data_IF_925769472837
#
_entry.id   IF_925769472837
#
_cell.length_a   1.000
_cell.length_b   1.000
_cell.length_c   1.000
_cell.angle_alpha   90.00
_cell.angle_beta   90.00
_cell.angle_gamma   90.00
#
_symmetry.space_group_name_H-M   'P 1'
#
loop_
_entity.id
_entity.type
_entity.pdbx_description
1 polymer ?
#
# COMPACT_ATOMS: atom_id res chain seq x y z
N UNK A 1 -21.89 41.93 -48.72
CA UNK A 1 -21.37 43.32 -47.75
C UNK A 1 -21.33 42.96 -46.53
N UNK A 2 -20.36 42.31 -46.12
CA UNK A 2 -19.47 43.14 -45.99
C UNK A 2 -18.64 43.78 -44.76
N UNK A 3 -18.07 43.79 -43.49
CA UNK A 3 -17.50 44.95 -42.74
C UNK A 3 -17.87 44.11 -41.18
N UNK A 4 -16.70 44.17 -40.48
CA UNK A 4 -15.68 44.94 -40.41
C UNK A 4 -14.44 44.09 -39.70
N UNK A 5 -13.50 44.31 -40.18
CA UNK A 5 -11.81 44.19 -39.72
C UNK A 5 -11.20 44.68 -39.95
N UNK A 6 -10.08 45.12 -38.80
CA UNK A 6 -9.09 46.24 -38.74
C UNK A 6 -9.27 47.08 -37.64
N UNK A 7 -7.80 47.38 -36.71
CA UNK A 7 -6.84 46.89 -36.24
C UNK A 7 -6.05 47.50 -35.54
N UNK A 8 -4.90 46.46 -34.35
CA UNK A 8 -3.81 47.32 -33.59
C UNK A 8 -3.40 48.48 -33.05
N UNK A 9 -3.29 48.38 -31.69
CA UNK A 9 -2.20 49.48 -31.29
C UNK A 9 -1.45 48.97 -30.66
N UNK A 10 0.22 48.96 -30.80
CA UNK A 10 1.15 48.26 -30.05
C UNK A 10 1.39 49.63 -29.55
N UNK A 11 1.75 49.39 -27.77
CA UNK A 11 3.33 50.32 -27.21
C UNK A 11 4.04 49.21 -26.22
N UNK A 12 5.06 48.92 -26.82
CA UNK A 12 6.63 48.83 -26.09
C UNK A 12 6.49 49.54 -24.78
N UNK A 13 6.87 48.49 -23.71
CA UNK A 13 7.68 49.55 -22.98
C UNK A 13 8.98 48.51 -22.43
N UNK A 14 10.38 48.90 -22.41
CA UNK A 14 11.67 48.09 -22.47
C UNK A 14 11.24 48.52 -21.11
N UNK A 15 11.60 47.92 -20.12
CA UNK A 15 12.44 48.17 -18.97
C UNK A 15 12.92 46.14 -18.44
N UNK A 16 14.47 46.24 -19.28
CA UNK A 16 15.48 45.08 -18.33
C UNK A 16 15.07 45.28 -16.88
N UNK A 17 14.91 44.14 -16.21
CA UNK A 17 15.16 43.95 -15.16
C UNK A 17 15.69 42.33 -13.95
N UNK A 18 16.60 42.08 -14.61
CA UNK A 18 16.84 41.14 -13.99
C UNK A 18 16.56 40.49 -12.58
N UNK A 19 15.55 39.74 -12.66
CA UNK A 19 15.21 39.08 -11.42
C UNK A 19 15.67 37.72 -11.52
N UNK A 20 16.49 37.37 -10.61
CA UNK A 20 16.91 35.57 -10.46
C UNK A 20 16.13 34.95 -10.58
N UNK A 21 16.41 33.85 -11.26
CA UNK A 21 15.60 32.53 -11.69
C UNK A 21 15.66 31.71 -10.28
N UNK A 22 14.43 31.66 -10.11
CA UNK A 22 13.91 30.75 -8.85
C UNK A 22 13.63 29.23 -9.33
N UNK A 23 15.01 29.10 -9.07
CA UNK A 23 15.11 27.45 -9.96
C UNK A 23 15.33 26.93 -8.40
N UNK A 24 13.75 26.51 -7.78
CA UNK A 24 13.50 25.30 -6.95
C UNK A 24 12.10 24.99 -6.51
N UNK A 25 11.38 25.88 -7.56
CA UNK A 25 9.71 25.56 -7.38
C UNK A 25 9.51 23.85 -7.88
N UNK A 26 9.27 22.90 -7.10
CA UNK A 26 8.43 21.47 -7.54
C UNK A 26 7.51 21.75 -7.88
N UNK A 27 7.34 20.81 -9.60
CA UNK A 27 5.90 21.09 -10.07
C UNK A 27 4.84 20.79 -8.93
N UNK A 28 3.68 21.99 -9.82
CA UNK A 28 2.84 21.73 -8.47
C UNK A 28 1.69 20.02 -9.42
N UNK A 29 0.82 19.82 -8.44
CA UNK A 29 -0.11 18.71 -8.73
C UNK A 29 -1.24 18.99 -9.96
N UNK A 30 -0.96 17.78 -11.19
CA UNK A 30 -1.23 17.73 -12.45
C UNK A 30 -2.19 16.63 -12.58
N UNK A 31 -3.82 17.03 -12.83
CA UNK A 31 -4.50 16.06 -12.86
C UNK A 31 -4.45 15.17 -14.26
N UNK A 32 -4.59 14.07 -14.60
CA UNK A 32 -4.72 13.21 -15.86
C UNK A 32 -5.79 12.98 -16.28
N UNK A 33 -6.20 12.75 -17.36
CA UNK A 33 -7.10 11.85 -17.90
C UNK A 33 -7.16 10.41 -17.94
N UNK A 34 -8.07 9.53 -17.99
CA UNK A 34 -7.58 8.15 -18.14
C UNK A 34 -6.59 7.85 -19.35
N UNK A 35 -7.04 8.34 -20.67
CA UNK A 35 -6.55 8.29 -21.58
C UNK A 35 -5.30 8.99 -21.90
N UNK A 36 -5.09 9.73 -20.89
CA UNK A 36 -3.74 10.50 -20.83
C UNK A 36 -2.91 9.68 -19.75
N UNK A 37 -3.52 8.96 -18.54
CA UNK A 37 -2.84 8.17 -17.88
C UNK A 37 -2.11 7.30 -17.99
N UNK A 38 -2.76 6.22 -18.81
CA UNK A 38 -2.38 4.95 -20.09
C UNK A 38 -1.52 5.40 -20.84
N UNK A 39 -1.69 6.35 -21.70
CA UNK A 39 -0.43 6.70 -22.82
C UNK A 39 0.76 6.68 -22.01
N UNK A 40 0.97 7.87 -20.70
CA UNK A 40 2.12 8.28 -20.32
C UNK A 40 2.88 6.86 -19.18
N UNK A 41 1.55 5.63 -18.75
CA UNK A 41 2.09 4.84 -18.14
C UNK A 41 2.60 3.22 -19.32
N UNK A 42 2.42 3.46 -20.15
CA UNK A 42 2.41 2.29 -21.03
C UNK A 42 1.26 1.71 -21.31
N UNK A 43 0.26 1.79 -21.01
CA UNK A 43 -1.01 0.61 -20.58
C UNK A 43 -1.04 0.34 -19.43
N UNK A 44 -0.66 1.14 -18.42
CA UNK A 44 -0.49 0.15 -17.81
C UNK A 44 0.40 -1.05 -16.92
N UNK A 45 1.50 -0.73 -17.57
CA UNK A 45 2.56 -2.21 -18.30
C UNK A 45 2.69 -2.04 -16.21
N UNK A 46 2.76 -3.57 -16.12
CA UNK A 46 3.16 -3.72 -14.61
C UNK A 46 5.03 -3.06 -14.47
N UNK A 47 5.84 -3.15 -15.48
CA UNK A 47 7.24 -3.44 -15.89
C UNK A 47 7.10 -1.42 -14.95
N UNK A 48 6.37 -0.92 -15.35
CA UNK A 48 6.29 0.28 -14.89
C UNK A 48 6.44 0.96 -13.48
N UNK A 49 5.33 -0.41 -12.64
CA UNK A 49 5.51 -0.73 -11.23
C UNK A 49 6.24 0.28 -10.67
N UNK A 50 5.93 1.03 -9.38
CA UNK A 50 7.29 1.68 -7.89
C UNK A 50 7.23 -0.01 -7.22
N UNK A 51 7.93 -0.95 -7.87
CA UNK A 51 8.02 -2.32 -6.95
C UNK A 51 9.34 -2.34 -6.51
N UNK A 52 9.99 -2.19 -5.16
CA UNK A 52 11.16 -2.37 -4.32
C UNK A 52 11.53 -3.77 -4.43
N UNK A 53 10.50 -4.72 -4.76
CA UNK A 53 10.89 -5.80 -4.84
C UNK A 53 11.07 -6.77 -6.32
N UNK A 54 11.95 -6.86 -6.11
CA UNK A 54 12.76 -7.66 -7.94
C UNK A 54 13.69 -7.52 -8.00
N UNK A 55 15.12 -8.20 -8.12
CA UNK A 55 16.43 -8.37 -9.08
C UNK A 55 16.90 -7.53 -9.92
N UNK A 56 16.11 -6.44 -9.98
CA UNK A 56 16.18 -5.00 -10.66
C UNK A 56 17.08 -3.95 -9.92
N UNK A 57 18.00 -2.88 -10.33
CA UNK A 57 18.50 -2.32 -9.02
C UNK A 57 17.36 -1.65 -8.01
N UNK A 58 18.04 -1.61 -7.30
CA UNK A 58 17.57 -0.85 -5.85
C UNK A 58 17.22 0.71 -6.40
N UNK A 59 15.57 1.45 -5.98
CA UNK A 59 15.20 2.73 -6.18
C UNK A 59 16.15 3.60 -5.31
N UNK A 60 16.92 4.14 -6.16
CA UNK A 60 18.04 5.43 -5.55
C UNK A 60 17.18 6.53 -4.29
N UNK A 61 17.89 6.72 -3.16
CA UNK A 61 17.34 7.79 -2.45
C UNK A 61 16.29 8.50 -2.74
N UNK A 62 17.22 9.33 -4.06
CA UNK A 62 16.34 10.99 -4.34
C UNK A 62 14.80 10.29 -5.37
N UNK A 63 15.04 9.16 -5.81
CA UNK A 63 13.10 8.56 -5.81
C UNK A 63 12.47 8.25 -5.39
N UNK A 64 13.31 7.77 -3.84
CA UNK A 64 12.77 7.65 -3.23
C UNK A 64 11.61 8.35 -2.37
N UNK A 65 12.53 9.91 -2.05
CA UNK A 65 11.97 10.59 -2.28
C UNK A 65 10.97 11.72 -2.70
N UNK A 66 11.08 11.71 -4.07
CA UNK A 66 10.56 11.74 -5.29
C UNK A 66 9.07 11.63 -5.31
N UNK A 67 8.97 10.13 -5.09
CA UNK A 67 7.72 9.13 -4.93
C UNK A 67 7.02 9.50 -3.72
N UNK A 68 7.58 9.34 -2.60
CA UNK A 68 6.85 10.27 -1.35
C UNK A 68 6.19 11.32 -1.41
N UNK A 69 7.28 12.27 -1.93
CA UNK A 69 6.60 14.15 -2.10
C UNK A 69 5.49 14.09 -3.09
N UNK A 70 5.78 13.28 -4.38
CA UNK A 70 4.17 13.32 -5.42
C UNK A 70 3.32 12.78 -4.50
N UNK A 71 3.13 11.79 -3.74
CA UNK A 71 2.43 10.98 -3.44
C UNK A 71 1.08 11.92 -2.26
N UNK A 72 2.25 12.48 -1.31
CA UNK A 72 1.93 13.27 -0.01
C UNK A 72 1.18 14.66 -1.25
N UNK A 73 1.63 15.48 -2.65
CA UNK A 73 0.98 16.14 -2.88
C UNK A 73 -0.49 15.92 -3.73
N UNK A 74 -0.33 14.69 -3.63
CA UNK A 74 -1.66 13.99 -4.47
C UNK A 74 -2.70 13.88 -3.39
N UNK A 75 -2.63 13.24 -2.05
CA UNK A 75 -3.27 13.54 -1.15
C UNK A 75 -4.04 15.01 -0.60
N UNK A 76 -3.06 15.73 -0.56
CA UNK A 76 -3.43 17.07 -0.32
C UNK A 76 -4.16 17.90 -1.25
N UNK A 77 -3.85 17.73 -2.75
CA UNK A 77 -4.95 18.26 -4.04
C UNK A 77 -6.30 17.19 -3.25
N UNK A 78 -6.34 16.38 -3.21
CA UNK A 78 -7.68 15.28 -3.25
C UNK A 78 -8.18 15.84 -2.33
N UNK A 79 -7.96 16.18 -0.83
CA UNK A 79 -8.25 16.87 0.05
C UNK A 79 -8.96 18.02 0.20
N UNK A 80 -7.51 19.47 -0.64
CA UNK A 80 -8.34 20.45 -0.66
C UNK A 80 -9.05 20.80 -2.07
N UNK A 81 -9.26 19.90 -2.49
CA UNK A 81 -10.80 19.45 -3.42
C UNK A 81 -11.73 18.83 -3.03
N UNK A 82 -12.22 18.24 -1.76
CA UNK A 82 -12.74 17.78 -1.66
C UNK A 82 -13.20 16.04 -2.71
N UNK A 83 -12.31 15.69 -2.80
CA UNK A 83 -12.21 14.75 -3.69
C UNK A 83 -12.45 13.90 -2.52
N UNK A 84 -12.49 11.99 -3.01
CA UNK A 84 -12.69 11.37 -2.34
C UNK A 84 -11.60 10.76 -1.61
N UNK A 85 -11.39 10.56 -0.52
CA UNK A 85 -10.35 9.48 -0.21
C UNK A 85 -9.76 8.66 -0.64
N UNK A 86 -8.13 8.88 -1.00
CA UNK A 86 -7.68 7.61 -1.79
C UNK A 86 -7.26 6.90 -1.05
N UNK A 87 -8.18 5.84 -0.09
CA UNK A 87 -8.25 4.31 1.06
C UNK A 87 -7.00 3.54 0.83
N UNK A 88 -6.69 3.42 -0.76
CA UNK A 88 -5.97 2.08 -0.81
C UNK A 88 -4.49 2.34 -1.41
N UNK A 89 -4.01 3.13 -0.93
CA UNK A 89 -2.35 3.43 -0.71
C UNK A 89 -1.71 3.13 -0.49
N UNK A 90 -0.56 2.15 -1.81
CA UNK A 90 0.53 1.12 -1.99
C UNK A 90 1.44 1.58 -2.92
N UNK A 91 2.41 1.47 -2.43
CA UNK A 91 3.80 1.28 -3.53
C UNK A 91 3.23 0.44 -5.11
N UNK A 92 2.57 -0.50 -5.24
CA UNK A 92 2.26 -1.09 -6.02
C UNK A 92 1.24 -0.55 -6.64
N UNK A 93 1.04 0.73 -6.41
CA UNK A 93 -0.22 1.65 -6.99
C UNK A 93 0.51 2.90 -7.69
N UNK A 94 1.68 2.77 -8.21
CA UNK A 94 1.98 3.96 -8.03
C UNK A 94 2.95 3.40 -9.24
N UNK A 95 2.90 3.92 -10.33
CA UNK A 95 3.38 4.07 -11.43
C UNK A 95 4.55 4.78 -12.41
N UNK A 96 5.76 4.24 -12.58
CA UNK A 96 6.64 5.33 -13.81
C UNK A 96 6.08 5.83 -14.72
N UNK A 97 5.86 6.90 -15.27
CA UNK A 97 5.66 7.38 -16.63
C UNK A 97 6.94 7.37 -17.42
N UNK A 98 6.66 7.35 -18.56
CA UNK A 98 7.87 7.46 -19.94
C UNK A 98 8.86 8.42 -19.38
N UNK A 99 8.74 9.63 -18.79
CA UNK A 99 9.68 10.78 -18.01
C UNK A 99 9.96 10.35 -16.81
N UNK A 100 9.76 8.81 -16.08
CA UNK A 100 10.38 8.55 -14.49
C UNK A 100 9.59 9.18 -14.00
N UNK A 101 8.63 10.24 -13.75
CA UNK A 101 7.79 10.45 -12.64
C UNK A 101 6.99 9.41 -11.92
N UNK A 102 7.09 9.23 -10.76
CA UNK A 102 5.89 8.70 -10.15
C UNK A 102 4.48 8.90 -10.41
N UNK A 103 3.85 7.92 -10.89
CA UNK A 103 2.27 8.43 -11.18
C UNK A 103 1.23 7.77 -10.32
N UNK A 104 0.31 8.42 -9.46
CA UNK A 104 -0.48 7.81 -8.56
C UNK A 104 -1.99 7.08 -9.45
N UNK A 105 -1.74 5.15 -9.71
CA UNK A 105 -2.74 5.12 -10.70
C UNK A 105 -4.03 5.01 -9.76
N UNK A 106 -5.10 5.13 -11.03
CA UNK A 106 -6.88 5.43 -10.69
C UNK A 106 -7.13 3.98 -10.17
N UNK A 107 -6.41 2.32 -9.81
CA UNK A 107 -7.14 1.65 -9.59
C UNK A 107 -7.64 1.48 -7.93
N UNK A 108 -6.71 2.51 -7.00
CA UNK A 108 -7.71 2.78 -5.91
C UNK A 108 -8.90 3.04 -5.74
N UNK A 109 -9.30 4.26 -6.89
CA UNK A 109 -10.68 4.06 -6.84
C UNK A 109 -11.65 3.46 -7.38
N UNK A 110 -10.96 2.43 -8.04
CA UNK A 110 -11.90 1.09 -8.81
C UNK A 110 -12.69 -0.12 -8.51
N UNK A 111 -12.86 -0.24 -6.78
CA UNK A 111 -13.67 -0.61 -6.12
C UNK A 111 -13.93 -0.02 -4.87
N UNK A 112 -14.52 0.88 -5.16
CA UNK A 112 -16.00 1.78 -4.33
C UNK A 112 -17.10 -0.18 -4.30
N UNK A 113 -16.38 -0.46 -3.26
CA UNK A 113 -18.04 -0.43 -2.57
C UNK A 113 -18.50 0.43 -1.90
N UNK A 114 -19.93 0.11 -2.54
CA UNK A 114 -20.87 1.49 -2.02
C UNK A 114 -21.09 1.89 -0.66
N UNK A 115 -20.25 1.20 0.17
CA UNK A 115 -20.36 1.43 1.88
C UNK A 115 -18.99 2.51 2.34
N UNK A 116 -17.94 2.71 1.72
CA UNK A 116 -16.51 3.09 2.09
C UNK A 116 -15.53 2.06 2.74
N UNK A 117 -15.83 0.56 2.84
CA UNK A 117 -15.58 -0.60 3.26
C UNK A 117 -14.58 -1.42 3.59
N UNK A 118 -13.43 -1.11 1.97
CA UNK A 118 -12.71 -1.05 1.44
C UNK A 118 -10.81 -0.98 1.98
N UNK A 119 -10.44 -2.06 3.37
CA UNK A 119 -9.34 -1.80 3.50
C UNK A 119 -8.50 -3.15 2.78
N UNK A 120 -6.81 -2.81 2.47
CA UNK A 120 -6.81 -4.79 2.57
C UNK A 120 -6.67 -5.37 3.55
N UNK A 121 -7.10 -6.82 2.92
CA UNK A 121 -7.38 -7.64 4.09
C UNK A 121 -6.91 -8.51 4.73
N UNK A 122 -5.15 -7.69 4.69
CA UNK A 122 -4.31 -7.76 5.85
C UNK A 122 -4.56 -6.76 6.98
N UNK A 123 -4.77 -7.43 7.85
CA UNK A 123 -4.78 -6.50 9.65
C UNK A 123 -3.65 -6.11 9.76
N UNK A 124 -2.91 -6.22 9.60
CA UNK A 124 -1.53 -5.86 9.84
C UNK A 124 -1.02 -4.87 9.41
N UNK A 125 -1.60 -4.47 8.40
CA UNK A 125 -1.29 -3.32 8.20
C UNK A 125 -2.88 -1.89 7.72
N UNK A 126 -3.63 -2.74 8.60
CA UNK A 126 -4.79 -1.42 9.32
C UNK A 126 -4.88 -0.48 9.84
N UNK A 127 -5.43 0.61 9.96
CA UNK A 127 -5.58 1.44 10.85
C UNK A 127 -5.76 1.22 11.97
N UNK A 128 -6.00 1.45 13.00
CA UNK A 128 -6.48 1.08 14.36
C UNK A 128 -8.11 1.24 14.54
N UNK A 129 -8.27 2.69 14.27
CA UNK A 129 -9.53 3.15 14.31
C UNK A 129 -10.47 2.35 13.25
N UNK A 130 -9.89 2.31 12.10
CA UNK A 130 -10.47 1.59 11.15
C UNK A 130 -10.88 0.14 11.50
N UNK A 131 -10.40 -0.32 12.44
CA UNK A 131 -10.40 -2.13 12.51
C UNK A 131 -11.52 -1.65 13.63
N UNK A 132 -12.07 -1.01 14.17
CA UNK A 132 -13.10 -0.34 15.08
C UNK A 132 -14.04 0.00 14.49
N UNK A 133 -13.87 1.04 13.43
CA UNK A 133 -15.52 1.72 13.06
C UNK A 133 -15.71 1.34 11.71
N UNK A 134 -14.63 1.07 11.13
CA UNK A 134 -15.28 0.43 9.59
C UNK A 134 -15.42 1.36 8.74
N UNK A 135 -14.89 2.80 9.36
CA UNK A 135 -14.59 3.98 8.56
C UNK A 135 -13.19 4.37 7.79
N UNK A 136 -13.07 4.48 6.77
CA UNK A 136 -11.64 5.50 6.29
C UNK A 136 -11.93 7.13 6.35
N UNK A 137 -11.41 7.63 7.36
CA UNK A 137 -10.79 8.73 7.78
C UNK A 137 -9.16 9.50 6.69
N UNK A 138 -9.77 10.61 6.86
CA UNK A 138 -8.37 11.81 6.24
C UNK A 138 -7.03 10.78 7.03
N UNK A 139 -7.15 10.84 8.69
CA UNK A 139 -5.90 10.18 9.32
C UNK A 139 -5.56 8.45 9.15
N UNK A 140 -6.49 7.94 8.76
CA UNK A 140 -6.81 6.46 8.26
C UNK A 140 -5.50 6.65 6.99
N UNK A 141 -5.60 7.02 5.94
CA UNK A 141 -5.25 7.54 4.83
C UNK A 141 -3.98 8.21 4.84
N UNK A 142 -3.30 9.04 5.96
CA UNK A 142 -2.33 9.39 6.56
C UNK A 142 -1.58 8.09 7.49
N UNK A 143 -2.03 6.92 7.94
CA UNK A 143 -1.72 5.47 8.41
C UNK A 143 -0.74 5.07 7.24
N UNK A 144 -1.99 4.83 6.08
CA UNK A 144 -1.27 4.14 4.81
C UNK A 144 0.18 4.53 4.32
N UNK A 145 -0.23 6.22 4.25
CA UNK A 145 1.32 6.53 3.79
C UNK A 145 2.23 6.51 4.58
N UNK A 146 2.15 6.43 6.01
CA UNK A 146 2.97 5.58 6.76
C UNK A 146 3.69 4.44 6.72
N UNK A 147 2.87 4.02 6.16
CA UNK A 147 3.33 2.24 5.33
C UNK A 147 4.13 2.37 4.35
N UNK A 148 3.59 3.40 3.76
CA UNK A 148 4.17 3.27 2.45
C UNK A 148 5.50 4.15 2.49
N UNK A 149 6.11 4.85 3.41
CA UNK A 149 6.96 5.58 3.69
C UNK A 149 8.01 4.27 4.59
N UNK A 150 7.47 3.09 4.95
CA UNK A 150 8.20 1.90 5.50
C UNK A 150 8.32 1.27 4.50
N UNK A 151 7.60 0.71 3.30
CA UNK A 151 8.17 0.01 2.29
C UNK A 151 9.69 1.10 1.61
N UNK A 152 9.45 2.17 1.04
CA UNK A 152 10.37 3.43 0.80
C UNK A 152 11.60 3.45 1.37
N UNK A 153 11.49 3.03 2.70
CA UNK A 153 12.70 3.03 3.66
C UNK A 153 13.05 1.60 3.79
N UNK A 154 12.76 0.25 3.62
CA UNK A 154 13.33 -0.82 4.01
C UNK A 154 13.57 -1.52 2.44
N UNK A 155 12.79 -1.11 1.32
CA UNK A 155 12.46 -1.66 0.08
C UNK A 155 11.87 -2.86 0.38
N UNK A 156 11.09 -3.18 1.87
CA UNK A 156 10.18 -4.23 2.16
C UNK A 156 8.76 -3.90 2.36
N UNK A 157 8.11 -4.78 2.17
CA UNK A 157 6.38 -4.80 2.60
C UNK A 157 6.76 -4.90 4.62
N UNK A 158 7.11 -4.22 5.21
CA UNK A 158 7.22 -4.57 6.48
C UNK A 158 5.43 -4.00 7.30
N UNK A 159 5.35 -5.05 7.98
CA UNK A 159 4.15 -4.54 9.40
C UNK A 159 4.54 -3.54 9.88
N UNK A 160 3.83 -2.27 10.05
CA UNK A 160 4.16 -1.06 11.08
C UNK A 160 4.27 -1.84 12.41
N UNK A 161 4.29 -2.49 13.05
CA UNK A 161 4.42 -3.06 14.74
C UNK A 161 5.60 -2.87 14.77
N UNK A 162 5.93 -4.27 13.32
CA UNK A 162 7.62 -4.31 13.23
C UNK A 162 8.83 -3.51 13.03
N UNK A 163 8.08 -2.34 12.26
CA UNK A 163 8.90 -1.21 12.20
C UNK A 163 9.23 -0.63 13.80
N UNK A 164 8.07 -0.28 13.97
CA UNK A 164 7.99 1.00 15.03
C UNK A 164 9.20 0.24 16.47
N UNK A 165 8.95 -0.77 16.74
CA UNK A 165 9.55 -1.85 17.14
C UNK A 165 11.37 -1.34 17.59
N UNK A 166 11.57 -1.64 15.89
CA UNK A 166 13.18 -1.63 16.04
C UNK A 166 13.48 0.15 15.88
N UNK A 167 12.06 1.01 15.46
CA UNK A 167 12.56 2.56 15.67
C UNK A 167 12.51 2.70 17.04
N UNK A 168 11.80 2.31 17.96
CA UNK A 168 12.08 2.80 19.03
C UNK A 168 13.00 1.95 20.03
N UNK A 169 13.70 1.05 19.48
CA UNK A 169 14.97 0.23 20.12
C UNK A 169 16.13 1.07 19.47
N UNK A 170 16.00 2.14 18.36
CA UNK A 170 17.00 2.89 17.83
C UNK A 170 17.43 2.34 17.01
N UNK A 171 17.12 1.34 16.78
CA UNK A 171 17.58 -0.30 15.41
C UNK A 171 17.46 0.28 14.18
N UNK A 172 17.16 1.80 14.05
CA UNK A 172 16.93 1.94 12.13
C UNK A 172 17.27 1.77 11.54
N UNK A 173 18.79 1.94 11.46
CA UNK A 173 19.56 1.27 10.78
C UNK A 173 19.21 0.30 10.03
N UNK A 174 18.41 -0.88 10.83
CA UNK A 174 18.46 -2.22 10.41
C UNK A 174 17.03 -2.21 9.82
N UNK A 175 16.42 -1.27 9.64
CA UNK A 175 14.79 -0.87 8.80
C UNK A 175 15.41 -0.35 7.32
N UNK A 176 16.84 0.48 7.19
CA UNK A 176 17.03 0.92 6.23
C UNK A 176 17.32 -0.45 5.40
N UNK A 177 17.07 -0.26 3.58
CA UNK A 177 17.57 -1.19 2.64
C UNK A 177 18.61 -0.98 2.55
N UNK A 178 18.96 -1.85 3.09
CA UNK A 178 20.49 -2.90 2.86
C UNK A 178 21.23 -2.43 1.14
N UNK A 179 19.97 -2.22 0.13
CA UNK A 179 20.86 -2.08 -1.18
C UNK A 179 21.10 -0.40 -1.43
N UNK A 180 20.81 -0.04 -0.71
CA UNK A 180 21.28 1.94 -0.42
C UNK A 180 22.79 1.88 -0.30
N UNK A 181 23.19 0.91 0.52
CA UNK A 181 24.51 0.58 0.57
C UNK A 181 25.04 2.46 1.18
N UNK A 182 24.29 2.77 2.36
CA UNK A 182 24.82 4.08 2.63
C UNK A 182 24.21 5.45 1.80
N UNK A 183 23.84 5.05 0.68
CA UNK A 183 24.00 6.25 -0.33
C UNK A 183 23.03 6.76 0.25
N UNK A 184 22.41 7.48 1.37
CA UNK A 184 21.79 9.01 1.60
C UNK A 184 22.33 9.73 3.06
N UNK A 185 21.65 10.77 2.81
CA UNK A 185 22.24 11.64 4.30
C UNK A 185 21.49 11.11 5.09
N UNK A 186 22.35 11.08 6.42
CA UNK A 186 22.06 10.20 8.00
C UNK A 186 20.63 11.08 8.21
N UNK A 187 21.07 12.10 8.70
CA UNK A 187 19.64 13.71 8.74
C UNK A 187 18.43 13.50 7.91
N UNK A 188 18.28 13.12 6.42
CA UNK A 188 17.58 12.99 5.72
C UNK A 188 16.93 11.50 6.34
N UNK A 189 17.29 10.86 6.56
CA UNK A 189 17.26 8.91 6.91
C UNK A 189 16.32 9.16 8.23
N UNK A 190 17.18 10.04 9.08
CA UNK A 190 16.13 10.09 10.63
C UNK A 190 14.98 10.83 10.63
N UNK A 191 14.92 11.70 9.73
CA UNK A 191 13.85 12.56 9.87
C UNK A 191 12.36 11.84 8.82
N UNK A 192 12.69 11.65 7.75
CA UNK A 192 12.17 10.31 7.05
C UNK A 192 11.14 9.20 8.02
N UNK A 193 12.59 8.49 8.48
CA UNK A 193 11.73 7.53 9.75
C UNK A 193 10.58 8.37 10.60
N UNK A 194 11.35 9.48 11.23
CA UNK A 194 10.43 10.08 12.18
C UNK A 194 9.17 10.69 11.36
N UNK A 195 9.05 11.16 10.16
CA UNK A 195 8.30 11.02 9.68
C UNK A 195 7.30 9.81 9.35
N UNK A 196 7.30 8.46 8.89
CA UNK A 196 6.99 7.59 9.02
C UNK A 196 6.41 7.64 10.45
N UNK A 197 7.10 7.34 11.40
CA UNK A 197 6.80 6.86 13.23
C UNK A 197 5.39 7.90 13.53
N UNK A 198 5.20 9.23 12.71
CA UNK A 198 4.23 10.09 13.26
C UNK A 198 2.83 10.03 12.45
N UNK A 199 2.94 9.14 11.13
CA UNK A 199 1.99 9.18 10.19
C UNK A 199 1.16 7.51 10.50
N UNK A 200 1.98 6.91 11.57
CA UNK A 200 1.80 5.45 11.97
C UNK A 200 1.32 5.85 13.51
N UNK A 201 1.14 6.86 13.75
CA UNK A 201 0.80 6.89 15.51
C UNK A 201 -0.34 6.36 15.73
N UNK A 202 -0.87 6.03 16.85
CA UNK A 202 -1.80 5.22 17.30
C UNK A 202 -3.03 6.08 17.45
N UNK A 203 -2.60 7.11 17.98
CA UNK A 203 -4.11 8.29 17.84
C UNK A 203 -4.00 8.65 16.57
N UNK A 204 -5.37 8.57 15.88
CA UNK A 204 -5.37 9.38 14.82
C UNK A 204 -5.25 10.61 14.50
N UNK A 205 -5.87 11.27 15.52
CA UNK A 205 -5.28 12.97 15.95
C UNK A 205 -4.14 13.04 15.85
N UNK A 206 -2.93 12.37 16.30
CA UNK A 206 -0.99 13.00 16.37
C UNK A 206 -0.74 12.87 15.11
N UNK A 207 -1.77 12.07 14.44
CA UNK A 207 -0.68 11.58 12.54
C UNK A 207 -0.82 13.41 11.84
N UNK A 208 0.20 13.66 11.14
CA UNK A 208 0.37 15.04 10.21
C UNK A 208 -1.22 14.85 9.12
N UNK A 209 -1.63 16.56 8.95
CA UNK A 209 -2.66 16.14 7.88
C UNK A 209 -1.67 16.76 6.63
N UNK A 210 -2.37 16.02 5.50
CA UNK A 210 -1.31 15.92 3.43
C UNK A 210 -0.75 17.22 3.46
N UNK A 211 -1.30 18.44 4.13
CA UNK A 211 -0.16 19.97 3.93
C UNK A 211 0.95 19.94 4.30
N UNK A 212 1.07 19.57 5.87
CA UNK A 212 2.05 18.80 6.65
C UNK A 212 3.40 17.95 5.77
N UNK A 213 2.87 16.90 5.68
CA UNK A 213 3.67 15.71 4.46
C UNK A 213 4.58 16.71 3.65
N UNK A 214 3.91 17.38 2.59
CA UNK A 214 4.25 18.27 1.57
C UNK A 214 5.24 18.69 2.04
N UNK A 215 5.01 19.50 3.05
CA UNK A 215 6.32 20.69 3.91
C UNK A 215 7.15 20.13 4.33
N UNK A 216 7.41 18.66 4.85
CA UNK A 216 8.21 17.98 5.40
C UNK A 216 9.07 16.81 4.10
N UNK A 217 8.46 16.76 3.33
CA UNK A 217 9.06 16.03 2.30
C UNK A 217 9.82 17.09 0.99
N UNK A 218 9.43 18.32 1.08
CA UNK A 218 9.94 19.43 0.04
C UNK A 218 11.08 19.79 0.57
N UNK A 219 11.38 19.58 2.01
CA UNK A 219 13.04 20.05 2.19
C UNK A 219 13.56 18.70 2.52
N UNK A 220 12.72 17.71 2.25
CA UNK A 220 14.11 15.97 1.88
C UNK A 220 14.51 15.99 0.46
N UNK A 221 13.60 16.62 -0.57
CA UNK A 221 13.45 16.35 -1.91
C UNK A 221 14.63 17.47 -2.35
N UNK A 222 16.05 17.46 -2.46
CA UNK A 222 17.02 18.29 -3.12
C UNK A 222 17.22 18.30 -4.24
N UNK A 223 16.90 16.98 -4.64
CA UNK A 223 17.05 17.05 -6.21
C UNK A 223 16.06 17.20 -7.13
N UNK A 224 15.28 18.15 -8.23
CA UNK A 224 14.23 18.47 -8.97
C UNK A 224 14.37 17.18 -10.19
N UNK A 225 15.70 17.36 -10.59
CA UNK A 225 15.37 16.19 -11.37
C UNK A 225 16.37 14.80 -11.34
N UNK A 226 15.94 13.90 -10.84
CA UNK A 226 16.13 12.20 -10.80
C UNK A 226 16.34 11.40 -12.05
N UNK A 227 17.33 11.69 -12.33
CA UNK A 227 17.29 10.05 -14.01
C UNK A 227 16.71 9.14 -13.31
N UNK A 228 16.05 8.52 -14.37
CA UNK A 228 14.95 7.62 -13.92
C UNK A 228 15.79 6.50 -14.27
N UNK A 229 17.22 6.32 -14.65
CA UNK A 229 17.37 5.62 -15.57
C UNK A 229 17.27 3.86 -15.74
N UNK A 230 16.32 3.53 -15.94
CA UNK A 230 16.23 2.03 -16.13
C UNK A 230 17.02 1.54 -17.84
N UNK A 231 18.10 1.28 -17.48
CA UNK A 231 18.64 1.04 -18.21
C UNK A 231 19.03 -0.57 -18.69
N UNK A 232 17.54 -0.65 -19.32
CA UNK A 232 17.60 -1.91 -19.95
C UNK A 232 18.56 -2.11 -21.21
N UNK A 233 19.73 -3.36 -20.59
CA UNK A 233 20.04 -3.99 -22.00
C UNK A 233 19.86 -5.92 -21.61
N UNK A 234 19.57 -6.45 -22.45
CA UNK A 234 18.85 -7.37 -23.04
C UNK A 234 19.84 -8.72 -22.41
N UNK A 235 19.01 -9.80 -22.06
CA UNK A 235 19.20 -11.20 -21.69
C UNK A 235 18.71 -12.02 -20.05
N UNK A 236 17.88 -11.01 -19.58
CA UNK A 236 17.78 -11.27 -18.30
C UNK A 236 16.00 -11.61 -18.01
N UNK A 237 15.30 -11.50 -18.76
CA UNK A 237 13.70 -11.25 -18.56
C UNK A 237 12.99 -12.09 -18.32
N UNK A 238 13.73 -13.14 -18.32
CA UNK A 238 12.86 -14.30 -18.43
C UNK A 238 12.84 -15.08 -16.97
N UNK A 239 13.71 -14.63 -15.55
CA UNK A 239 13.70 -14.71 -14.79
C UNK A 239 12.63 -13.93 -13.35
N UNK A 240 12.88 -12.61 -14.50
CA UNK A 240 12.00 -11.90 -13.74
C UNK A 240 10.65 -11.73 -13.51
N UNK A 241 9.92 -11.50 -14.77
CA UNK A 241 8.75 -12.32 -15.46
C UNK A 241 8.68 -13.35 -14.48
N UNK A 242 8.93 -14.54 -14.13
CA UNK A 242 8.65 -15.63 -13.45
C UNK A 242 8.11 -15.25 -12.29
N UNK A 243 8.88 -14.40 -11.52
CA UNK A 243 9.05 -14.35 -9.95
C UNK A 243 8.01 -13.34 -9.45
N UNK A 244 7.85 -12.18 -10.18
CA UNK A 244 6.85 -11.38 -10.07
C UNK A 244 5.17 -11.70 -10.39
N UNK A 245 5.28 -12.94 -11.50
CA UNK A 245 4.02 -13.62 -12.07
C UNK A 245 3.98 -14.62 -10.75
N UNK A 246 5.02 -14.97 -10.58
CA UNK A 246 4.78 -16.18 -9.50
C UNK A 246 4.34 -15.81 -8.07
N UNK A 247 4.92 -14.59 -7.56
CA UNK A 247 4.43 -13.75 -6.43
C UNK A 247 2.65 -13.46 -6.62
N UNK A 248 2.40 -12.62 -7.46
CA UNK A 248 0.68 -12.35 -7.72
C UNK A 248 -0.04 -13.32 -8.17
N UNK A 249 0.78 -14.34 -9.22
CA UNK A 249 -0.05 -15.71 -9.14
C UNK A 249 -0.26 -16.07 -8.18
N UNK A 250 0.70 -17.17 -7.30
CA UNK A 250 0.79 -17.27 -5.64
C UNK A 250 -0.22 -16.52 -4.99
N UNK A 251 -0.41 -15.17 -4.80
CA UNK A 251 -1.06 -14.57 -3.81
C UNK A 251 -2.76 -14.42 -4.33
N UNK A 252 -3.13 -14.23 -5.54
CA UNK A 252 -4.28 -14.34 -6.49
C UNK A 252 -4.69 -15.71 -6.30
N UNK A 253 -3.81 -16.47 -6.43
CA UNK A 253 -4.40 -18.32 -5.50
C UNK A 253 -4.97 -18.59 -4.77
N UNK A 254 -4.23 -17.76 -3.82
CA UNK A 254 -4.58 -17.85 -2.23
C UNK A 254 -5.44 -17.12 -1.93
N UNK A 255 -6.11 -16.46 -2.60
CA UNK A 255 -7.15 -15.11 -2.51
C UNK A 255 -8.27 -16.02 -3.26
N UNK A 256 -8.50 -16.97 -4.23
CA UNK A 256 -9.20 -17.45 -4.81
C UNK A 256 -9.41 -18.99 -4.11
N UNK A 257 -8.50 -19.55 -3.66
CA UNK A 257 -8.69 -20.97 -2.59
C UNK A 257 -9.43 -20.64 -1.49
N UNK A 258 -9.11 -18.95 -0.82
CA UNK A 258 -10.54 -18.34 0.06
C UNK A 258 -11.92 -18.06 -0.23
N UNK A 259 -12.14 -17.90 -1.55
CA UNK A 259 -13.32 -17.37 -2.03
C UNK A 259 -13.90 -18.91 -2.79
N UNK A 260 -13.05 -19.68 -3.21
CA UNK A 260 -13.49 -21.07 -3.15
C UNK A 260 -14.35 -21.44 -2.08
N UNK A 261 -13.10 -21.77 -1.29
CA UNK A 261 -13.87 -22.40 0.72
C UNK A 261 -15.13 -21.54 1.10
N UNK A 262 -14.88 -20.46 0.81
CA UNK A 262 -16.05 -19.54 1.28
C UNK A 262 -17.52 -20.08 0.59
N UNK A 263 -17.69 -20.40 -0.75
CA UNK A 263 -18.94 -20.93 -1.06
C UNK A 263 -18.74 -22.18 -1.18
N UNK A 264 -17.73 -22.97 -0.88
CA UNK A 264 -17.97 -24.67 -0.80
C UNK A 264 -18.89 -24.49 0.57
N UNK A 265 -17.88 -24.09 2.02
CA UNK A 265 -18.78 -23.64 3.33
C UNK A 265 -20.02 -23.19 3.34
N UNK A 266 -20.69 -22.13 1.99
CA UNK A 266 -21.96 -22.00 1.99
C UNK A 266 -22.80 -22.95 1.84
N UNK A 267 -22.15 -23.34 0.61
CA UNK A 267 -22.75 -25.00 0.05
C UNK A 267 -23.33 -25.70 1.03
N UNK A 268 -22.26 -26.24 2.20
CA UNK A 268 -21.86 -27.17 3.25
C UNK A 268 -21.34 -28.52 3.01
N UNK A 269 -20.52 -27.75 1.74
CA UNK A 269 -20.06 -28.60 1.27
C UNK A 269 -18.34 -28.88 2.29
N UNK A 270 -18.24 -29.58 3.07
CA UNK A 270 -17.48 -28.78 3.94
C UNK A 270 -15.91 -29.80 3.79
N UNK A 271 -15.88 -30.45 3.00
CA UNK A 271 -14.34 -31.44 2.57
C UNK A 271 -13.85 -30.41 1.71
N UNK A 272 -14.43 -30.05 0.87
CA UNK A 272 -14.08 -28.82 -0.43
C UNK A 272 -13.59 -27.63 0.43
N UNK A 273 -14.09 -27.40 1.48
CA UNK A 273 -14.00 -26.07 2.39
C UNK A 273 -12.72 -26.55 3.27
N UNK A 274 -12.67 -27.20 3.68
CA UNK A 274 -11.66 -27.80 4.84
C UNK A 274 -10.11 -27.49 3.73
N UNK A 275 -10.50 -28.26 1.93
CA UNK A 275 -9.20 -28.39 1.44
C UNK A 275 -8.64 -27.28 1.28
N UNK A 276 -9.70 -26.37 0.69
CA UNK A 276 -9.64 -24.66 -0.18
C UNK A 276 -8.83 -23.84 1.12
N UNK A 277 -9.50 -24.04 2.27
CA UNK A 277 -9.26 -22.82 3.62
C UNK A 277 -7.43 -23.44 4.26
N UNK A 278 -7.07 -24.71 4.01
CA UNK A 278 -6.12 -25.25 3.87
C UNK A 278 -5.11 -24.84 3.26
N UNK A 279 -5.24 -24.92 1.75
CA UNK A 279 -4.53 -23.88 0.88
C UNK A 279 -4.07 -22.75 1.14
N UNK A 280 -5.35 -21.95 1.58
CA UNK A 280 -5.07 -20.64 1.92
C UNK A 280 -4.13 -20.01 3.17
N UNK A 281 -4.52 -21.02 4.10
CA UNK A 281 -3.34 -21.17 5.16
C UNK A 281 -2.17 -21.52 4.97
N UNK A 282 -1.79 -22.85 4.60
CA UNK A 282 -0.17 -23.33 3.65
C UNK A 282 0.72 -22.13 2.79
N UNK A 283 -0.35 -21.75 1.92
CA UNK A 283 -0.04 -20.66 0.90
C UNK A 283 0.38 -19.44 1.82
N UNK A 284 0.56 -19.31 3.06
CA UNK A 284 1.39 -18.24 3.73
C UNK A 284 1.50 -17.01 4.21
N UNK A 285 0.70 -16.79 2.60
CA UNK A 285 0.84 -14.63 2.17
C UNK A 285 -0.19 -13.76 3.07
N UNK A 286 -0.87 -14.28 3.98
CA UNK A 286 -2.39 -13.76 4.39
C UNK A 286 -2.76 -14.80 5.90
N UNK A 287 -3.19 -14.29 6.78
CA UNK A 287 -3.78 -14.39 7.83
C UNK A 287 -4.74 -13.96 8.58
N UNK A 288 -5.73 -15.09 8.11
CA UNK A 288 -7.07 -14.75 8.61
C UNK A 288 -8.31 -15.13 9.54
N UNK A 289 -8.41 -14.52 10.72
CA UNK A 289 -9.03 -15.45 11.92
C UNK A 289 -10.47 -16.11 11.20
N UNK A 290 -11.51 -15.38 10.07
CA UNK A 290 -12.58 -15.92 9.94
C UNK A 290 -12.14 -17.16 9.52
N UNK A 291 -10.87 -17.62 8.63
CA UNK A 291 -10.50 -18.78 7.81
C UNK A 291 -10.65 -19.83 8.89
N UNK A 292 -9.75 -19.62 9.51
CA UNK A 292 -9.77 -20.94 10.84
C UNK A 292 -10.99 -21.12 10.93
N UNK A 293 -11.67 -19.59 11.54
CA UNK A 293 -12.70 -20.03 12.24
C UNK A 293 -14.03 -21.12 11.32
N UNK A 294 -13.93 -20.77 10.14
CA UNK A 294 -14.60 -21.60 9.41
C UNK A 294 -13.95 -22.73 8.54
N UNK A 295 -12.69 -23.05 8.73
CA UNK A 295 -12.59 -24.16 8.56
C UNK A 295 -12.57 -25.22 10.17
N UNK A 296 -12.54 -24.81 10.78
CA UNK A 296 -12.94 -25.04 12.62
C UNK A 296 -14.38 -25.72 12.82
N UNK A 297 -15.09 -25.30 12.11
CA UNK A 297 -16.80 -25.64 11.96
C UNK A 297 -16.43 -26.77 11.03
N UNK A 298 -15.75 -26.17 9.73
CA UNK A 298 -15.75 -27.96 8.75
C UNK A 298 -15.72 -29.15 9.32
N UNK A 299 -14.42 -28.93 10.50
CA UNK A 299 -13.89 -29.96 10.72
C UNK A 299 -15.12 -30.61 11.81
N UNK A 300 -15.23 -29.56 12.61
CA UNK A 300 -16.64 -30.05 13.64
C UNK A 300 -17.69 -30.95 12.99
N UNK A 301 -17.91 -30.39 11.33
CA UNK A 301 -19.11 -31.00 10.85
C UNK A 301 -18.44 -32.02 9.95
N UNK A 302 -17.44 -32.47 10.25
CA UNK A 302 -16.80 -33.68 9.48
C UNK A 302 -16.36 -34.08 10.93
N UNK A 303 -16.84 -34.37 12.01
CA UNK A 303 -16.84 -35.20 13.08
C UNK A 303 -15.19 -35.29 13.44
N UNK A 304 -13.94 -33.77 12.82
CA UNK A 304 -12.88 -33.93 13.31
C UNK A 304 -12.44 -32.97 14.47
N UNK A 305 -12.95 -33.13 15.99
CA UNK A 305 -13.10 -31.78 16.74
C UNK A 305 -11.54 -31.40 17.39
N UNK A 306 -10.71 -33.13 17.38
CA UNK A 306 -9.20 -32.39 17.32
C UNK A 306 -8.61 -31.58 16.70
N UNK A 307 -8.90 -31.25 15.54
CA UNK A 307 -8.13 -30.16 14.40
C UNK A 307 -9.12 -28.92 14.11
N UNK A 308 -10.20 -29.49 14.46
CA UNK A 308 -11.17 -28.20 14.81
C UNK A 308 -10.43 -27.56 16.27
N UNK A 309 -10.43 -27.66 17.18
CA UNK A 309 -9.52 -27.41 17.78
C UNK A 309 -8.64 -26.18 18.11
N UNK A 310 -7.65 -27.00 17.29
CA UNK A 310 -6.57 -25.89 17.02
C UNK A 310 -6.53 -24.80 15.62
N UNK A 311 -7.87 -24.99 15.08
CA UNK A 311 -8.36 -23.84 14.37
C UNK A 311 -8.71 -22.78 15.42
N UNK A 312 -9.52 -23.66 16.02
CA UNK A 312 -9.93 -22.17 17.01
C UNK A 312 -9.33 -21.36 18.06
N UNK A 313 -8.41 -22.39 18.26
CA UNK A 313 -6.95 -21.84 19.38
C UNK A 313 -6.05 -20.76 18.38
N UNK A 314 -5.94 -21.16 16.90
CA UNK A 314 -5.44 -20.25 16.11
C UNK A 314 -5.98 -19.03 15.73
N UNK A 315 -7.65 -18.98 15.78
CA UNK A 315 -8.51 -17.70 15.57
C UNK A 315 -8.20 -16.63 16.61
N UNK A 316 -8.07 -17.61 17.95
CA UNK A 316 -8.14 -17.11 19.16
C UNK A 316 -6.85 -15.97 19.64
N UNK A 317 -5.24 -16.51 18.60
CA UNK A 317 -4.05 -16.37 18.35
C UNK A 317 -3.94 -14.95 17.62
N UNK A 318 -5.08 -15.08 16.36
CA UNK A 318 -5.07 -14.60 15.20
C UNK A 318 -5.81 -12.30 16.33
N UNK A 319 -6.77 -13.41 16.66
CA UNK A 319 -8.08 -12.34 17.05
C UNK A 319 -8.34 -12.45 18.63
N UNK A 320 -8.01 -11.67 19.37
CA UNK A 320 -8.02 -12.37 21.27
C UNK A 320 -9.15 -12.02 21.88
N UNK A 321 -9.68 -10.71 21.10
CA UNK A 321 -10.85 -10.19 21.66
C UNK A 321 -12.22 -10.69 20.77
N UNK A 322 -11.81 -11.76 19.96
CA UNK A 322 -13.23 -12.07 19.17
C UNK A 322 -13.73 -13.41 20.10
N UNK A 323 -15.40 -12.85 20.76
CA UNK A 323 -16.04 -13.97 21.31
C UNK A 323 -16.30 -15.21 20.52
N UNK A 324 -16.13 -15.54 19.35
CA UNK A 324 -16.28 -16.64 18.10
C UNK A 324 -15.68 -17.61 18.37
N UNK A 325 -13.57 -16.96 18.63
CA UNK A 325 -12.97 -17.72 18.83
C UNK A 325 -13.23 -18.72 20.19
N UNK A 326 -13.39 -17.94 21.30
CA UNK A 326 -13.69 -19.07 22.36
C UNK A 326 -15.00 -19.69 22.25
N UNK A 327 -15.74 -19.33 21.68
CA UNK A 327 -16.85 -20.40 21.76
C UNK A 327 -16.53 -21.73 20.72
N UNK A 328 -15.92 -21.20 19.54
CA UNK A 328 -15.53 -22.14 18.41
C UNK A 328 -14.94 -23.44 19.49
N UNK A 329 -13.91 -22.89 20.45
CA UNK A 329 -12.82 -23.46 21.78
C UNK A 329 -13.94 -24.35 22.37
N UNK A 330 -15.08 -23.64 22.90
CA UNK A 330 -15.81 -24.53 23.91
C UNK A 330 -16.60 -25.73 23.00
N UNK A 331 -17.32 -25.37 21.64
CA UNK A 331 -17.45 -26.54 21.11
C UNK A 331 -17.18 -27.44 21.06
N UNK A 332 -15.78 -27.28 20.19
CA UNK A 332 -14.70 -28.22 19.91
C UNK A 332 -14.51 -28.96 20.80
N UNK A 333 -14.35 -28.75 22.38
CA UNK A 333 -14.12 -29.38 23.70
C UNK A 333 -15.42 -30.13 24.04
N UNK A 334 -16.43 -29.55 24.07
CA UNK A 334 -17.80 -30.60 24.71
C UNK A 334 -17.76 -31.76 23.48
N UNK A 335 -17.46 -31.24 21.70
CA UNK A 335 -17.48 -32.63 21.39
C UNK A 335 -16.14 -33.78 21.45
N UNK A 336 -15.22 -33.08 21.72
CA UNK A 336 -14.10 -34.20 22.32
C UNK A 336 -14.58 -35.00 23.65
N UNK A 337 -15.31 -34.21 24.45
CA UNK A 337 -15.83 -35.10 25.61
C UNK A 337 -17.48 -36.15 25.40
N UNK A 338 -18.05 -35.71 24.84
CA UNK A 338 -19.12 -36.66 24.53
C UNK A 338 -18.62 -37.66 23.76
N UNK A 339 -17.48 -37.79 23.39
CA UNK A 339 -17.13 -39.62 23.14
C UNK A 339 -16.16 -40.71 23.66
N UNK A 340 -17.23 -40.56 25.41
CA UNK A 340 -16.90 -41.49 26.36
C UNK A 340 -17.76 -42.03 27.10
#
# INVERSE_FOLDING_TARGET
MQTSHLKASVLESDRENGGKSDRNEFPSFTEFSFEQLKAATSGFSSDNIVSEHGESQPMKWAMRLRVALYLAQALEYCGSKGRALYHDLNAYRILFDKDGNPRLSCFGLMKNSRDGKSYSTNLAFTPPEYLRTGRVTAESVVYGFGTLLLDLLSGKHIPPSHALDLIRGKNFPMLMDSALEGHFPEDDGTELVRLASRCLHYEARERPNAKSLVTALMSLQKETEVPSYIGYKDDEGIANELSFQVWTNQMRETLNSKKHGDTAFRAKDFATAIDCYTQFIDGGTMVSPTVYARRCLSYLMSEMPQQALGDAMQAQVVSPEWPTASYLQAACLFSLGDGN
#
